data_IF_683130363004
#
_entry.id   IF_683130363004
#
_cell.length_a   1.000
_cell.length_b   1.000
_cell.length_c   1.000
_cell.angle_alpha   90.00
_cell.angle_beta   90.00
_cell.angle_gamma   90.00
#
_symmetry.space_group_name_H-M   'P 1'
#
loop_
_entity.id
_entity.type
_entity.pdbx_description
1 polymer ?
#
# COMPACT_ATOMS: atom_id res chain seq x y z
N UNK A 1 6.92 17.54 -21.04
CA UNK A 1 7.46 16.59 -21.16
C UNK A 1 8.98 16.96 -19.99
N UNK A 2 8.95 16.32 -19.03
CA UNK A 2 10.39 16.85 -18.05
C UNK A 2 11.80 15.94 -19.15
N UNK A 3 12.47 16.61 -19.99
CA UNK A 3 13.36 15.65 -20.73
C UNK A 3 14.38 15.65 -19.94
N UNK A 4 14.34 15.59 -18.51
CA UNK A 4 15.68 15.65 -17.24
C UNK A 4 15.15 14.24 -16.52
N UNK A 5 14.62 13.35 -17.32
CA UNK A 5 14.69 12.12 -16.25
C UNK A 5 15.20 10.93 -17.19
N UNK A 6 16.05 10.15 -16.15
CA UNK A 6 16.83 8.96 -16.74
C UNK A 6 15.54 8.15 -17.37
N UNK A 7 14.28 7.90 -17.00
CA UNK A 7 13.20 7.36 -17.70
C UNK A 7 12.35 7.95 -18.45
N UNK A 8 12.72 8.45 -19.79
CA UNK A 8 11.34 9.00 -20.51
C UNK A 8 10.07 8.32 -20.60
N UNK A 9 9.22 8.65 -19.54
CA UNK A 9 7.88 8.22 -19.78
C UNK A 9 6.90 9.51 -20.61
N UNK A 10 6.33 9.15 -21.76
CA UNK A 10 5.47 9.83 -22.27
C UNK A 10 3.83 9.95 -21.06
N UNK A 11 3.56 10.67 -20.94
CA UNK A 11 1.89 11.22 -20.13
C UNK A 11 1.24 10.89 -21.27
N UNK A 12 0.09 10.23 -20.87
CA UNK A 12 -0.97 9.82 -21.66
C UNK A 12 -1.33 8.90 -22.97
N UNK A 13 0.40 8.25 -22.78
CA UNK A 13 0.50 7.45 -24.17
C UNK A 13 -0.16 5.98 -23.81
N UNK A 14 -1.31 5.48 -25.15
CA UNK A 14 -2.31 4.44 -24.81
C UNK A 14 -1.34 3.38 -25.56
N UNK A 15 -1.11 2.60 -24.86
CA UNK A 15 -0.23 0.98 -25.30
C UNK A 15 -1.95 -0.38 -25.30
N UNK A 16 -1.81 -0.68 -26.34
CA UNK A 16 -3.13 -2.05 -26.40
C UNK A 16 -2.14 -2.92 -25.43
N UNK A 17 -3.36 -3.35 -24.31
CA UNK A 17 -2.60 -4.76 -23.71
C UNK A 17 -2.36 -5.78 -24.63
N UNK A 18 -1.11 -6.08 -24.49
CA UNK A 18 -1.14 -7.60 -25.41
C UNK A 18 -1.99 -8.45 -24.78
N UNK A 19 -2.79 -9.79 -25.25
CA UNK A 19 -3.87 -10.55 -25.01
C UNK A 19 -3.57 -11.18 -23.68
N UNK A 20 -4.60 -11.10 -22.90
CA UNK A 20 -4.94 -11.84 -21.38
C UNK A 20 -3.51 -12.72 -20.96
N UNK A 21 -2.73 -12.26 -20.19
CA UNK A 21 -1.97 -13.14 -19.58
C UNK A 21 -2.90 -14.40 -19.06
N UNK A 22 -2.64 -15.68 -19.61
CA UNK A 22 -2.85 -16.59 -18.44
C UNK A 22 -2.35 -16.73 -16.97
N UNK A 23 -2.34 -15.67 -16.43
CA UNK A 23 -1.84 -15.14 -15.15
C UNK A 23 -2.38 -15.91 -13.95
N UNK A 24 -2.02 -16.65 -12.72
CA UNK A 24 -2.98 -16.62 -11.90
C UNK A 24 -3.73 -16.32 -11.32
N UNK A 25 -4.99 -16.73 -11.58
CA UNK A 25 -6.21 -15.71 -10.93
C UNK A 25 -6.12 -14.90 -9.69
N UNK A 26 -6.40 -13.71 -9.89
CA UNK A 26 -6.45 -12.85 -8.77
C UNK A 26 -6.83 -13.80 -7.38
N UNK A 27 -7.67 -14.12 -7.32
CA UNK A 27 -7.89 -15.32 -6.04
C UNK A 27 -7.03 -16.13 -5.15
N UNK A 28 -5.52 -16.72 -6.46
CA UNK A 28 -4.13 -17.33 -5.96
C UNK A 28 -3.80 -16.31 -4.57
N UNK A 29 -3.75 -14.76 -5.25
CA UNK A 29 -2.67 -14.15 -4.30
C UNK A 29 -3.78 -13.74 -2.77
N UNK A 30 -4.87 -13.95 -2.78
CA UNK A 30 -6.12 -13.57 -1.82
C UNK A 30 -6.36 -15.00 -0.57
N UNK A 31 -5.76 -16.02 -1.55
CA UNK A 31 -6.14 -17.06 -0.71
C UNK A 31 -4.99 -17.40 0.73
N UNK A 32 -6.13 -17.60 1.90
CA UNK A 32 -5.54 -17.48 3.18
C UNK A 32 -4.46 -16.64 3.85
N UNK A 33 -4.57 -15.17 3.24
CA UNK A 33 -3.97 -14.20 4.35
C UNK A 33 -5.40 -13.45 4.79
N UNK A 34 -5.16 -13.72 6.52
CA UNK A 34 -6.24 -12.93 7.37
C UNK A 34 -6.03 -11.39 6.97
N UNK A 35 -4.94 -11.45 7.31
CA UNK A 35 -4.94 -9.50 7.17
C UNK A 35 -4.27 -8.98 5.49
N UNK A 36 -5.67 -7.92 5.34
CA UNK A 36 -6.01 -7.51 4.29
C UNK A 36 -5.04 -6.07 3.66
N UNK A 37 -4.72 -5.35 4.36
CA UNK A 37 -4.17 -4.22 3.94
C UNK A 37 -3.36 -3.84 5.55
N UNK A 38 -2.05 -3.22 4.94
CA UNK A 38 -1.01 -2.49 5.82
C UNK A 38 -1.35 -1.14 5.64
N UNK A 39 -0.87 -0.18 6.70
CA UNK A 39 -0.98 1.19 6.70
C UNK A 39 0.01 1.89 7.47
N UNK A 40 0.87 2.45 6.91
CA UNK A 40 2.38 3.06 7.79
C UNK A 40 1.83 4.20 7.86
N UNK A 41 1.61 4.76 9.24
CA UNK A 41 1.78 5.87 10.07
C UNK A 41 2.53 6.74 10.79
N UNK A 42 3.21 7.90 10.36
CA UNK A 42 4.08 8.70 11.19
C UNK A 42 3.75 9.78 11.87
N UNK A 43 2.70 10.28 11.41
CA UNK A 43 1.44 11.37 11.84
C UNK A 43 0.21 11.00 12.07
N UNK A 44 0.33 11.11 13.24
CA UNK A 44 -1.10 10.62 13.85
C UNK A 44 -2.36 11.70 13.58
N UNK A 45 -2.02 12.74 13.48
CA UNK A 45 -3.30 13.77 13.73
C UNK A 45 -3.24 14.74 12.39
N UNK A 46 -3.81 13.83 11.76
CA UNK A 46 -3.59 14.38 10.02
C UNK A 46 -5.14 15.09 9.56
N UNK A 47 -4.68 16.15 9.43
CA UNK A 47 -6.38 16.89 8.90
C UNK A 47 -7.06 16.37 7.39
N UNK A 48 -7.08 15.30 7.31
CA UNK A 48 -7.34 14.83 6.06
C UNK A 48 -8.35 13.73 6.53
N UNK A 49 -8.89 13.64 7.47
CA UNK A 49 -9.77 12.33 7.90
C UNK A 49 -9.47 10.97 7.60
N UNK A 50 -8.00 10.93 6.86
CA UNK A 50 -7.20 10.00 7.23
C UNK A 50 -7.30 8.72 8.01
N UNK A 51 -7.35 9.49 9.57
CA UNK A 51 -7.39 8.02 10.46
C UNK A 51 -8.78 8.05 11.03
N UNK A 52 -9.73 8.43 10.58
CA UNK A 52 -11.31 8.20 9.97
C UNK A 52 -11.70 6.86 9.49
N UNK A 53 -11.22 7.51 7.80
CA UNK A 53 -11.11 6.42 7.25
C UNK A 53 -10.51 5.03 7.38
N UNK A 54 -9.42 5.31 7.93
CA UNK A 54 -8.90 4.19 8.16
C UNK A 54 -9.64 2.83 9.48
N UNK A 55 -10.10 3.87 10.07
CA UNK A 55 -10.95 2.95 11.46
C UNK A 55 -11.93 2.70 11.16
N UNK A 56 -12.62 3.45 9.55
CA UNK A 56 -14.05 2.81 9.15
C UNK A 56 -13.67 1.31 8.34
N UNK A 57 -12.56 1.83 7.59
CA UNK A 57 -12.05 0.59 6.73
C UNK A 57 -11.80 -0.83 7.82
N UNK A 58 -11.35 -0.54 8.93
CA UNK A 58 -10.57 -1.29 10.06
C UNK A 58 -11.93 -2.33 10.61
N UNK A 59 -13.47 -1.78 10.32
CA UNK A 59 -14.09 -2.56 10.72
C UNK A 59 -14.50 -3.26 10.26
N UNK A 60 -14.46 -3.36 8.47
CA UNK A 60 -15.29 -3.81 7.27
C UNK A 60 -13.39 -5.31 6.92
N UNK A 61 -12.37 -4.65 6.76
CA UNK A 61 -11.70 -5.72 6.85
C UNK A 61 -10.60 -5.74 7.80
N UNK A 62 -9.24 -6.43 8.11
CA UNK A 62 -7.96 -6.72 8.86
C UNK A 62 -7.15 -5.29 8.41
N UNK A 63 -7.36 -4.39 9.01
CA UNK A 63 -5.79 -3.74 8.51
C UNK A 63 -4.89 -3.65 9.54
N UNK A 64 -3.40 -3.72 9.62
CA UNK A 64 -2.07 -3.56 9.97
C UNK A 64 -2.14 -2.29 10.12
N UNK A 65 -2.12 -1.30 11.35
CA UNK A 65 -1.60 -0.02 11.62
C UNK A 65 0.04 -0.35 12.19
N UNK A 66 1.31 -0.09 11.39
CA UNK A 66 2.51 0.26 11.81
C UNK A 66 3.21 1.54 11.82
N UNK A 67 3.91 1.69 12.70
CA UNK A 67 4.79 3.18 12.87
C UNK A 67 4.56 3.88 13.83
N UNK A 68 4.64 4.88 13.90
CA UNK A 68 5.45 5.79 15.01
C UNK A 68 3.36 6.06 16.09
N UNK A 69 2.33 5.88 15.36
CA UNK A 69 1.48 6.17 15.59
C UNK A 69 0.37 4.64 16.05
N UNK A 70 1.38 3.87 16.41
CA UNK A 70 1.03 2.03 16.87
C UNK A 70 2.20 1.57 18.11
N UNK A 71 1.43 0.49 17.99
CA UNK A 71 2.63 -0.38 18.79
C UNK A 71 3.50 -0.89 18.25
N UNK A 72 3.39 -0.98 17.05
CA UNK A 72 4.61 -1.79 15.89
C UNK A 72 5.45 -0.80 15.77
N UNK A 73 6.68 -0.48 16.28
CA UNK A 73 7.18 -0.02 15.87
C UNK A 73 8.38 -0.56 14.30
N UNK A 74 7.59 -0.07 13.71
CA UNK A 74 8.29 -0.26 11.93
C UNK A 74 9.15 1.28 11.31
N UNK A 75 10.73 1.05 11.83
CA UNK A 75 10.99 2.46 11.44
C UNK A 75 11.60 2.42 10.01
N UNK A 76 10.93 3.32 9.50
CA UNK A 76 11.68 3.62 7.47
C UNK A 76 12.79 2.85 7.46
N UNK A 77 14.18 3.21 8.07
CA UNK A 77 15.38 2.36 8.18
C UNK A 77 15.60 0.71 8.03
N UNK A 78 14.39 0.17 8.51
CA UNK A 78 14.33 -1.20 8.70
C UNK A 78 13.99 -1.54 7.32
N UNK A 79 14.58 -2.03 6.34
CA UNK A 79 14.01 -2.76 4.92
C UNK A 79 13.54 -4.01 5.52
N UNK A 80 14.13 -4.94 6.43
CA UNK A 80 13.33 -6.62 7.18
C UNK A 80 11.77 -6.26 7.33
N UNK A 81 11.44 -5.27 7.82
CA UNK A 81 9.95 -4.68 8.20
C UNK A 81 8.89 -4.22 7.04
N UNK A 82 9.80 -3.78 6.18
CA UNK A 82 8.97 -3.21 4.78
C UNK A 82 8.96 -4.62 4.55
N UNK A 83 9.99 -5.42 3.89
CA UNK A 83 9.44 -6.79 3.20
C UNK A 83 8.60 -7.36 3.90
N UNK A 84 8.36 -7.81 5.31
CA UNK A 84 7.97 -8.99 5.98
C UNK A 84 6.52 -8.20 5.69
N UNK A 85 6.21 -6.81 6.26
CA UNK A 85 4.75 -6.25 5.53
C UNK A 85 4.19 -6.32 4.37
N UNK A 86 4.96 -6.00 3.16
CA UNK A 86 4.61 -6.58 1.80
C UNK A 86 4.46 -8.19 1.56
N UNK A 87 5.55 -9.53 2.49
CA UNK A 87 5.07 -10.32 2.31
C UNK A 87 3.69 -11.02 3.18
N UNK A 88 3.25 -10.40 4.48
CA UNK A 88 2.11 -10.21 4.58
C UNK A 88 0.79 -10.06 4.54
N UNK A 89 1.01 -8.93 3.70
CA UNK A 89 -0.15 -7.97 3.44
C UNK A 89 -0.55 -7.33 1.68
N UNK A 90 -1.48 -7.83 1.31
CA UNK A 90 -1.53 -7.98 -0.36
C UNK A 90 -2.31 -6.18 -0.62
N UNK A 91 -2.61 -5.51 0.44
CA UNK A 91 -3.18 -3.98 0.07
C UNK A 91 -1.72 -3.52 0.79
N UNK A 92 -1.55 -1.97 0.56
CA UNK A 92 -0.84 -1.04 1.18
C UNK A 92 -1.59 0.42 1.09
N UNK A 93 -1.98 0.83 2.22
CA UNK A 93 -2.55 1.88 2.46
C UNK A 93 -1.59 3.40 2.24
N UNK A 94 -1.26 4.07 1.08
CA UNK A 94 -0.58 5.25 1.22
C UNK A 94 -1.26 6.43 0.86
N UNK A 95 -2.17 6.43 2.04
CA UNK A 95 -2.46 8.12 2.51
C UNK A 95 -1.53 9.36 2.52
N UNK A 96 -1.62 10.19 2.30
CA UNK A 96 -1.35 11.23 2.30
C UNK A 96 -1.00 11.94 3.56
N UNK A 97 -0.58 12.68 4.24
CA UNK A 97 0.04 13.38 5.78
C UNK A 97 -1.43 14.21 5.93
N UNK A 98 -1.85 14.69 4.85
CA UNK A 98 -3.02 16.61 4.96
C UNK A 98 -2.70 16.44 3.34
#
# INVERSE_FOLDING_TARGET
YRTDSDIAYRYFRWRRKDKIVTGASPQSYLNNRQVRAAAMISNCYSQNNREHYIKRLSSVIPVTRIGHCSWNKCHKSYYECLNELADAHPFFLAFENS
#
